data_IF_189831452413
#
_entry.id   IF_189831452413
#
_cell.length_a   1.000
_cell.length_b   1.000
_cell.length_c   1.000
_cell.angle_alpha   90.00
_cell.angle_beta   90.00
_cell.angle_gamma   90.00
#
_symmetry.space_group_name_H-M   'P 1'
#
loop_
_entity.id
_entity.type
_entity.pdbx_description
1 polymer ?
#
# COMPACT_ATOMS: atom_id res chain seq x y z
N UNK A 1 4.60 -11.10 -12.02
CA UNK A 1 3.31 -11.65 -11.33
C UNK A 1 3.20 -13.16 -12.12
N UNK A 2 2.91 -14.15 -12.25
CA UNK A 2 2.82 -15.13 -13.09
C UNK A 2 1.18 -14.99 -13.28
N UNK A 3 0.39 -15.42 -14.30
CA UNK A 3 -1.25 -15.42 -14.46
C UNK A 3 -1.66 -15.84 -13.25
N UNK A 4 -1.22 -17.23 -12.95
CA UNK A 4 -2.16 -17.86 -11.46
C UNK A 4 -1.92 -17.32 -10.38
N UNK A 5 -0.76 -15.99 -9.92
CA UNK A 5 -1.35 -14.94 -8.66
C UNK A 5 -2.33 -13.94 -8.86
N UNK A 6 -2.05 -13.23 -9.74
CA UNK A 6 -3.52 -12.63 -10.12
C UNK A 6 -4.30 -12.99 -10.40
N UNK A 7 -4.86 -14.35 -10.23
CA UNK A 7 -6.36 -14.66 -10.76
C UNK A 7 -6.73 -15.16 -8.86
N UNK A 8 -5.71 -15.61 -8.12
CA UNK A 8 -5.83 -15.93 -6.78
C UNK A 8 -6.42 -14.92 -5.93
N UNK A 9 -5.84 -13.78 -6.51
CA UNK A 9 -5.83 -12.22 -5.48
C UNK A 9 -7.35 -11.81 -6.23
N UNK A 10 -7.78 -12.03 -7.35
CA UNK A 10 -9.20 -11.66 -7.93
C UNK A 10 -10.06 -12.69 -7.31
N UNK A 11 -10.15 -13.77 -7.08
CA UNK A 11 -10.88 -14.49 -6.54
C UNK A 11 -11.09 -14.23 -5.27
N UNK A 12 -9.92 -13.90 -4.32
CA UNK A 12 -9.59 -13.36 -2.88
C UNK A 12 -10.52 -12.22 -2.58
N UNK A 13 -10.24 -11.02 -3.50
CA UNK A 13 -10.88 -10.09 -3.65
C UNK A 13 -12.31 -9.59 -3.64
N UNK A 14 -12.39 -10.41 -4.97
CA UNK A 14 -14.02 -10.59 -5.82
C UNK A 14 -14.93 -10.14 -4.88
N UNK A 15 -15.54 -11.40 -4.04
CA UNK A 15 -16.90 -11.51 -3.05
C UNK A 15 -17.02 -9.90 -2.12
N UNK A 16 -15.82 -9.12 -2.02
CA UNK A 16 -15.99 -8.07 -1.13
C UNK A 16 -15.99 -7.04 -1.85
N UNK A 17 -15.69 -6.97 -3.57
CA UNK A 17 -15.47 -5.21 -4.32
C UNK A 17 -16.29 -5.74 -5.27
N UNK A 18 -16.90 -6.83 -5.86
CA UNK A 18 -17.66 -7.34 -6.71
C UNK A 18 -18.83 -6.19 -7.05
N UNK A 19 -19.65 -5.93 -8.15
CA UNK A 19 -20.23 -4.66 -8.53
C UNK A 19 -21.27 -5.24 -9.79
N UNK A 20 -22.31 -5.32 -8.69
CA UNK A 20 -23.33 -6.78 -10.12
C UNK A 20 -24.09 -5.32 -10.62
N UNK A 21 -24.46 -4.43 -10.04
CA UNK A 21 -25.17 -3.52 -10.47
C UNK A 21 -25.11 -3.08 -12.22
N UNK A 22 -25.22 -3.46 -13.50
CA UNK A 22 -25.71 -2.80 -14.43
C UNK A 22 -26.05 -1.61 -14.76
N UNK A 23 -26.07 -0.92 -15.11
CA UNK A 23 -26.52 0.59 -15.64
C UNK A 23 -27.17 0.28 -17.35
N UNK A 24 -28.61 1.17 -17.51
CA UNK A 24 -28.45 1.01 -18.90
C UNK A 24 -27.26 2.09 -19.98
N UNK A 25 -26.60 2.66 -18.70
CA UNK A 25 -25.50 4.08 -20.11
C UNK A 25 -24.06 3.46 -19.48
N UNK A 26 -24.14 1.80 -18.59
CA UNK A 26 -22.91 1.61 -17.95
C UNK A 26 -22.64 0.38 -17.50
N UNK A 27 -21.64 -0.43 -18.44
CA UNK A 27 -21.25 -1.90 -17.74
C UNK A 27 -20.38 -1.65 -16.51
N UNK A 28 -20.32 -2.53 -15.32
CA UNK A 28 -19.46 -2.45 -14.32
C UNK A 28 -17.96 -2.30 -14.43
N UNK A 29 -17.21 -1.84 -13.86
CA UNK A 29 -15.17 -2.59 -13.93
C UNK A 29 -15.34 -3.53 -13.81
N UNK A 30 -14.53 -4.43 -14.27
CA UNK A 30 -14.52 -6.05 -14.01
C UNK A 30 -13.48 -6.08 -12.51
N UNK A 31 -13.48 -6.71 -11.83
CA UNK A 31 -13.12 -7.44 -10.48
C UNK A 31 -10.87 -7.08 -11.06
N UNK A 32 -10.90 -7.87 -12.09
CA UNK A 32 -9.72 -7.97 -12.54
C UNK A 32 -9.10 -6.70 -12.82
N UNK A 33 -9.43 -5.71 -13.55
CA UNK A 33 -9.25 -4.02 -14.32
C UNK A 33 -8.93 -3.12 -13.09
N UNK A 34 -9.89 -3.77 -11.73
CA UNK A 34 -10.07 -2.72 -10.57
C UNK A 34 -8.36 -3.50 -9.28
N UNK A 35 -8.39 -4.43 -9.90
CA UNK A 35 -7.26 -4.62 -9.09
C UNK A 35 -6.39 -5.07 -10.09
N UNK A 36 -6.10 -4.61 -11.11
CA UNK A 36 -4.49 -4.15 -11.79
C UNK A 36 -4.30 -2.84 -11.80
N UNK A 37 -5.20 -1.70 -11.49
CA UNK A 37 -5.41 -0.56 -11.57
C UNK A 37 -4.63 -0.36 -9.83
N UNK A 38 -5.31 -0.65 -8.95
CA UNK A 38 -4.46 -0.89 -8.17
C UNK A 38 -3.37 -1.43 -7.62
N UNK A 39 -2.94 -2.58 -8.08
CA UNK A 39 -1.34 -3.25 -7.89
C UNK A 39 -0.56 -2.20 -8.56
N UNK A 40 -0.79 -1.67 -10.13
CA UNK A 40 0.00 -0.31 -10.74
C UNK A 40 0.12 0.66 -9.80
N UNK A 41 -1.26 1.21 -9.74
CA UNK A 41 -0.70 2.42 -8.24
C UNK A 41 0.27 2.45 -7.19
N UNK A 42 -0.09 0.90 -6.14
CA UNK A 42 1.17 0.82 -5.19
C UNK A 42 2.26 0.10 -5.35
N UNK A 43 2.75 -0.19 -7.17
CA UNK A 43 3.92 -0.56 -7.72
C UNK A 43 4.39 0.38 -7.97
N UNK A 44 3.95 1.57 -9.01
CA UNK A 44 4.84 3.15 -8.87
C UNK A 44 4.26 3.74 -8.26
N UNK A 45 3.78 3.99 -7.87
CA UNK A 45 3.68 5.23 -6.84
C UNK A 45 3.26 6.36 -8.01
N UNK A 46 2.34 5.80 -9.33
CA UNK A 46 1.77 6.72 -9.98
C UNK A 46 0.95 8.07 -9.09
N UNK A 47 0.84 9.26 -9.29
CA UNK A 47 -0.70 9.46 -9.37
C UNK A 47 -1.74 9.57 -9.68
N UNK A 48 -3.28 9.42 -8.95
CA UNK A 48 -4.30 9.29 -8.93
C UNK A 48 -4.51 9.99 -10.82
N UNK A 49 -4.30 11.02 -11.11
CA UNK A 49 -4.33 11.83 -11.92
C UNK A 49 -3.95 11.17 -13.84
N UNK A 50 -2.61 10.99 -13.11
CA UNK A 50 -2.18 9.70 -14.36
C UNK A 50 -2.70 8.65 -14.82
N UNK A 51 -2.98 7.83 -13.85
CA UNK A 51 -3.88 6.21 -13.54
C UNK A 51 -5.15 7.02 -14.82
N UNK A 52 -5.87 7.54 -13.97
CA UNK A 52 -7.33 8.45 -14.50
C UNK A 52 -7.31 8.39 -15.61
N UNK A 53 -6.34 8.73 -16.75
CA UNK A 53 -5.61 9.23 -18.27
C UNK A 53 -5.51 7.70 -18.68
N UNK A 54 -4.68 6.99 -17.87
CA UNK A 54 -3.73 5.72 -18.27
C UNK A 54 -5.27 4.33 -18.64
N UNK A 55 -6.24 4.88 -17.70
CA UNK A 55 -7.37 3.65 -17.60
C UNK A 55 -8.33 4.17 -18.11
N UNK A 56 -8.63 5.12 -18.43
CA UNK A 56 -9.85 6.35 -19.15
C UNK A 56 -10.58 5.90 -17.81
N UNK A 57 -10.61 6.09 -16.64
CA UNK A 57 -11.96 6.43 -15.74
C UNK A 57 -11.68 7.86 -14.98
N UNK A 58 -12.74 8.28 -14.50
CA UNK A 58 -12.87 9.30 -14.04
C UNK A 58 -11.56 9.28 -12.74
N UNK A 59 -11.15 10.08 -12.29
CA UNK A 59 -10.37 10.86 -10.89
C UNK A 59 -10.77 9.70 -9.71
N UNK A 60 -12.27 10.63 -9.57
CA UNK A 60 -12.66 10.22 -8.23
C UNK A 60 -13.25 8.37 -8.65
N UNK A 61 -13.24 7.86 -9.19
CA UNK A 61 -13.42 6.42 -10.12
C UNK A 61 -12.49 5.59 -9.21
N UNK A 62 -11.06 6.01 -10.18
CA UNK A 62 -10.00 6.02 -9.36
C UNK A 62 -9.79 5.87 -7.88
N UNK A 63 -9.73 7.08 -7.46
CA UNK A 63 -9.50 6.53 -5.90
C UNK A 63 -10.31 5.76 -5.19
N UNK A 64 -11.83 5.85 -5.36
CA UNK A 64 -12.52 4.87 -4.56
C UNK A 64 -12.08 3.24 -5.24
N UNK A 65 -11.97 3.11 -6.04
CA UNK A 65 -11.35 1.75 -6.56
C UNK A 65 -10.01 1.26 -5.92
N UNK A 66 -8.93 2.38 -6.03
CA UNK A 66 -8.10 1.73 -5.19
C UNK A 66 -8.08 2.01 -4.00
N UNK A 67 -9.09 2.70 -2.85
CA UNK A 67 -9.47 2.51 -1.46
C UNK A 67 -10.04 1.45 -1.11
N UNK A 68 -11.09 1.09 -2.08
CA UNK A 68 -11.76 -0.04 -1.66
C UNK A 68 -11.03 -1.73 -1.75
N UNK A 69 -10.21 -1.49 -2.56
CA UNK A 69 -9.28 -2.79 -3.07
C UNK A 69 -8.38 -2.94 -2.35
N UNK A 70 -7.49 -1.87 -1.98
CA UNK A 70 -6.29 -1.50 -0.29
C UNK A 70 -7.03 -2.33 0.70
N UNK A 71 -8.41 -2.04 0.64
CA UNK A 71 -8.77 -2.58 2.02
C UNK A 71 -9.27 -3.98 1.93
N UNK A 72 -9.82 -4.18 1.16
CA UNK A 72 -10.11 -5.74 0.70
C UNK A 72 -8.84 -6.67 1.03
N UNK A 73 -7.98 -5.78 0.25
CA UNK A 73 -6.24 -6.92 0.10
C UNK A 73 -5.97 -6.69 1.75
N UNK A 74 -5.84 -5.58 2.56
CA UNK A 74 -5.46 -5.59 3.77
C UNK A 74 -6.34 -6.50 4.59
N UNK A 75 -7.62 -6.66 4.93
CA UNK A 75 -8.46 -7.81 5.39
C UNK A 75 -8.38 -8.94 5.35
N UNK A 76 -8.02 -9.71 3.75
CA UNK A 76 -7.43 -10.42 3.80
C UNK A 76 -6.23 -11.32 3.56
N UNK A 77 -5.34 -10.62 3.56
CA UNK A 77 -4.57 -10.72 3.98
C UNK A 77 -2.96 -10.36 4.62
N UNK A 78 -3.39 -9.50 5.23
CA UNK A 78 -3.14 -9.08 6.95
C UNK A 78 -2.46 -10.35 7.98
N UNK A 79 -3.10 -10.77 8.24
CA UNK A 79 -3.22 -12.37 8.68
C UNK A 79 -2.01 -13.33 7.97
N UNK A 80 -1.69 -13.55 7.06
CA UNK A 80 -1.17 -14.56 6.47
C UNK A 80 0.27 -14.25 5.81
N UNK A 81 0.23 -12.25 5.74
CA UNK A 81 1.53 -12.14 5.55
C UNK A 81 2.15 -10.99 6.14
N UNK A 82 1.42 -10.70 7.38
CA UNK A 82 2.33 -9.62 8.44
C UNK A 82 2.01 -10.59 9.86
N UNK A 83 3.29 -10.84 9.86
CA UNK A 83 3.49 -12.00 11.53
C UNK A 83 3.58 -10.72 12.28
N UNK A 84 3.07 -10.62 13.67
CA UNK A 84 2.90 -9.28 14.85
C UNK A 84 4.22 -10.15 15.25
N UNK A 85 4.98 -9.21 15.91
CA UNK A 85 6.23 -9.45 16.50
C UNK A 85 5.95 -9.09 17.72
N UNK A 86 6.55 -10.46 18.66
CA UNK A 86 6.50 -10.25 20.00
C UNK A 86 7.67 -9.04 20.60
N UNK A 87 7.42 -8.99 22.25
CA UNK A 87 7.68 -7.85 22.54
C UNK A 87 9.35 -8.34 22.58
N UNK A 88 10.09 -9.22 22.27
CA UNK A 88 11.16 -9.89 22.65
C UNK A 88 11.89 -9.45 20.86
N UNK A 89 11.19 -9.97 20.10
CA UNK A 89 11.84 -9.58 18.77
C UNK A 89 11.12 -7.92 18.96
N UNK A 90 10.56 -7.40 18.80
CA UNK A 90 10.89 -5.54 19.33
C UNK A 90 11.94 -5.59 19.73
N UNK A 91 12.43 -5.86 21.10
CA UNK A 91 13.42 -5.75 21.37
C UNK A 91 15.31 -5.90 20.67
N UNK A 92 15.25 -6.96 20.35
CA UNK A 92 16.06 -7.58 19.42
C UNK A 92 16.25 -6.36 17.97
N UNK A 93 14.92 -5.90 17.68
CA UNK A 93 14.89 -5.47 16.14
C UNK A 93 15.29 -4.01 17.18
N UNK A 94 14.98 -3.19 18.20
CA UNK A 94 15.58 -2.07 18.53
C UNK A 94 17.33 -2.32 19.07
N UNK A 95 17.96 -2.72 19.47
CA UNK A 95 19.12 -3.23 19.73
C UNK A 95 19.94 -3.59 18.66
N UNK A 96 19.34 -3.85 17.59
CA UNK A 96 19.32 -3.74 16.10
C UNK A 96 19.90 -2.71 15.18
N UNK A 97 18.83 -1.87 15.64
CA UNK A 97 19.51 -0.56 14.95
C UNK A 97 19.76 0.43 15.53
N UNK A 98 20.16 0.15 17.23
CA UNK A 98 21.35 1.05 17.83
C UNK A 98 22.91 0.87 17.65
N UNK A 99 22.92 -0.63 17.45
CA UNK A 99 23.67 -1.10 17.28
C UNK A 99 24.62 -0.94 15.77
N UNK A 100 24.11 -1.42 14.93
CA UNK A 100 24.38 -0.52 13.47
C UNK A 100 24.29 0.52 12.94
N UNK A 101 23.19 1.74 13.57
CA UNK A 101 23.22 3.06 13.09
C UNK A 101 22.97 3.96 14.05
N UNK A 102 23.31 3.66 15.47
CA UNK A 102 23.14 4.28 16.37
C UNK A 102 21.64 5.64 17.15
N UNK A 103 20.82 4.22 16.44
CA UNK A 103 19.44 4.65 16.90
C UNK A 103 18.62 4.23 17.87
N UNK A 104 18.49 4.55 19.19
CA UNK A 104 18.02 4.08 19.92
C UNK A 104 16.77 3.86 20.21
N UNK A 105 15.69 2.72 20.39
CA UNK A 105 14.03 2.70 20.19
C UNK A 105 14.01 2.41 18.98
N UNK A 106 14.59 2.52 17.76
CA UNK A 106 13.94 1.88 16.50
C UNK A 106 13.32 0.57 16.62
N UNK A 107 11.76 0.71 15.81
CA UNK A 107 11.54 -0.58 16.04
C UNK A 107 11.19 -1.01 14.03
N UNK A 108 11.55 -0.23 13.27
CA UNK A 108 11.60 -0.48 12.22
C UNK A 108 11.86 0.75 11.13
N UNK A 109 12.31 0.39 10.02
CA UNK A 109 12.22 1.79 8.79
C UNK A 109 10.78 1.27 7.79
N UNK A 110 10.80 2.69 6.93
CA UNK A 110 9.65 1.91 5.62
C UNK A 110 10.57 2.49 4.94
N UNK A 111 10.78 1.64 3.97
CA UNK A 111 11.20 2.16 2.50
C UNK A 111 10.44 1.80 1.28
N UNK A 112 10.69 2.47 0.65
CA UNK A 112 9.84 2.87 -0.80
C UNK A 112 9.10 3.60 -1.25
N UNK A 113 8.58 4.96 -0.45
CA UNK A 113 8.10 6.07 -0.59
C UNK A 113 8.08 7.53 0.08
N UNK A 114 8.81 8.14 -0.91
CA UNK A 114 8.97 9.94 -0.23
C UNK A 114 7.78 10.10 0.06
N UNK A 115 7.29 10.84 1.80
CA UNK A 115 6.40 10.57 2.18
C UNK A 115 6.82 12.54 2.17
N UNK A 116 5.83 13.57 1.38
CA UNK A 116 6.38 14.75 1.79
C UNK A 116 5.81 15.17 3.23
N UNK A 117 6.71 15.45 3.96
CA UNK A 117 6.06 15.65 5.49
C UNK A 117 5.83 17.35 5.08
N UNK A 118 4.96 18.14 5.43
CA UNK A 118 4.95 19.39 5.31
C UNK A 118 5.53 19.77 7.02
N UNK A 119 6.20 20.89 7.11
CA UNK A 119 6.88 21.19 8.64
C UNK A 119 5.49 22.25 8.79
N UNK A 120 5.44 21.72 10.43
CA UNK A 120 4.31 22.99 11.27
C UNK A 120 5.18 24.54 11.25
N UNK A 121 4.15 24.95 11.10
CA UNK A 121 4.09 26.71 10.75
C UNK A 121 5.17 27.14 12.47
N UNK A 122 6.29 27.61 12.17
CA UNK A 122 7.14 28.05 12.95
C UNK A 122 8.05 27.12 13.88
N UNK A 123 8.23 25.81 13.40
CA UNK A 123 9.43 24.90 13.78
C UNK A 123 10.60 24.84 13.74
N UNK A 124 12.18 25.27 14.11
CA UNK A 124 13.35 24.43 13.39
C UNK A 124 13.31 23.33 13.59
N UNK A 125 12.66 22.49 12.65
CA UNK A 125 12.57 20.55 13.06
C UNK A 125 13.68 20.60 12.26
N UNK A 126 14.13 19.29 13.25
CA UNK A 126 14.90 18.22 13.35
C UNK A 126 14.19 17.21 13.75
N UNK A 127 13.98 16.37 12.59
CA UNK A 127 12.82 15.21 12.71
C UNK A 127 13.96 14.34 12.26
N UNK A 128 14.82 13.62 12.61
CA UNK A 128 15.52 12.62 12.38
C UNK A 128 14.58 11.15 11.80
N UNK A 129 13.55 11.57 11.04
CA UNK A 129 13.33 10.26 10.61
C UNK A 129 14.10 9.69 9.17
N UNK A 130 15.31 8.64 9.74
CA UNK A 130 16.12 8.39 8.92
C UNK A 130 15.51 7.11 7.88
N UNK A 131 14.98 7.67 6.34
CA UNK A 131 14.73 7.19 5.33
C UNK A 131 15.82 6.31 4.81
N UNK A 132 16.69 5.45 5.32
CA UNK A 132 17.60 4.75 4.87
C UNK A 132 16.97 3.63 3.82
N UNK A 133 17.62 3.87 2.26
CA UNK A 133 17.78 2.90 2.05
C UNK A 133 18.14 1.44 2.06
N UNK A 134 17.79 -0.09 2.30
CA UNK A 134 18.65 -0.94 2.73
C UNK A 134 18.13 -1.12 3.99
N UNK A 135 16.76 -2.31 3.93
CA UNK A 135 17.11 -3.07 4.62
C UNK A 135 15.75 -3.75 4.27
N UNK A 136 15.67 -5.31 3.52
CA UNK A 136 14.40 -5.80 3.56
C UNK A 136 15.15 -7.10 4.66
N UNK A 137 13.55 -7.58 5.56
CA UNK A 137 14.14 -8.93 5.90
C UNK A 137 12.81 -9.41 5.86
#
# INVERSE_FOLDING_TARGET
>A
MSATHFEVLVQLVGPSIERTRETIARRPISVGERLALTLRYVVSGDSMVSLSYQFRMGKSTVSNIIFEICTALWNKLRASVLELPTTEDWKGIGKGFESQWNFPNCIGAIDGKHIPIQAPAGAAMVLNIIITKDFIV
#
